data_IF_705590089160
#
_entry.id   IF_705590089160
#
_cell.length_a   1.000
_cell.length_b   1.000
_cell.length_c   1.000
_cell.angle_alpha   90.00
_cell.angle_beta   90.00
_cell.angle_gamma   90.00
#
_symmetry.space_group_name_H-M   'P 1'
#
loop_
_entity.id
_entity.type
_entity.pdbx_description
1 polymer ?
#
# COMPACT_ATOMS: atom_id res chain seq x y z
N UNK A 1 8.78 24.09 -8.44
CA UNK A 1 8.18 23.52 -7.68
C UNK A 1 7.28 24.60 -6.95
N UNK A 2 6.09 24.57 -7.00
CA UNK A 2 4.92 25.67 -5.54
C UNK A 2 5.71 25.33 -4.36
N UNK A 3 5.87 26.49 -3.96
CA UNK A 3 6.32 26.85 -2.26
C UNK A 3 5.55 26.19 -0.96
N UNK A 4 5.31 24.29 -1.30
CA UNK A 4 4.73 23.60 -0.27
C UNK A 4 5.33 23.97 1.38
N UNK A 5 4.60 24.48 2.03
CA UNK A 5 4.89 24.29 3.52
C UNK A 5 5.51 23.02 4.09
N UNK A 6 6.29 22.37 4.79
CA UNK A 6 6.24 21.47 5.57
C UNK A 6 5.57 20.44 5.36
N UNK A 7 5.95 19.21 4.94
CA UNK A 7 5.31 17.55 5.45
C UNK A 7 4.73 17.57 6.71
N UNK A 8 3.76 17.60 7.30
CA UNK A 8 2.47 17.07 8.55
C UNK A 8 3.22 15.73 9.08
N UNK A 9 3.64 15.62 9.84
CA UNK A 9 3.73 14.12 10.36
C UNK A 9 3.28 13.58 11.54
N UNK A 10 2.16 13.06 11.56
CA UNK A 10 1.67 12.59 13.02
C UNK A 10 2.39 10.72 13.19
N UNK A 11 2.64 10.88 14.69
CA UNK A 11 2.70 9.54 14.71
C UNK A 11 1.94 8.70 16.08
N UNK A 12 1.42 7.61 15.77
CA UNK A 12 0.80 6.84 16.37
C UNK A 12 1.28 5.59 16.63
N UNK A 13 1.59 5.61 18.36
CA UNK A 13 2.35 4.59 19.37
C UNK A 13 3.69 5.01 20.07
N UNK A 14 4.07 5.18 21.07
CA UNK A 14 4.68 5.85 21.95
C UNK A 14 5.87 5.41 22.54
N UNK A 15 5.74 4.02 22.29
CA UNK A 15 7.28 2.78 22.00
C UNK A 15 8.48 3.30 22.09
N UNK A 16 9.41 2.02 22.24
CA UNK A 16 10.75 2.86 21.88
C UNK A 16 10.80 3.41 20.47
N UNK A 17 10.36 2.69 19.85
CA UNK A 17 10.33 3.11 18.17
C UNK A 17 9.88 4.88 18.23
N UNK A 18 8.51 4.87 18.41
CA UNK A 18 8.16 6.18 18.57
C UNK A 18 8.89 7.31 19.42
N UNK A 19 9.20 7.06 20.35
CA UNK A 19 9.90 8.03 21.06
C UNK A 19 11.11 8.74 20.63
N UNK A 20 11.84 7.79 19.96
CA UNK A 20 13.35 8.09 18.95
C UNK A 20 12.38 8.89 17.79
N UNK A 21 11.90 8.28 16.61
CA UNK A 21 11.36 8.99 16.01
C UNK A 21 10.58 10.46 16.01
N UNK A 22 9.68 11.02 17.25
CA UNK A 22 9.45 12.07 17.53
C UNK A 22 10.22 12.98 18.41
N UNK A 23 11.53 12.12 19.01
CA UNK A 23 12.67 12.99 19.26
C UNK A 23 13.34 13.64 18.02
N UNK A 24 13.84 12.68 17.06
CA UNK A 24 13.85 13.17 16.15
C UNK A 24 13.19 14.31 15.38
N UNK A 25 11.69 14.10 14.62
CA UNK A 25 11.23 15.20 14.50
C UNK A 25 11.43 16.55 15.02
N UNK A 26 10.96 16.59 16.03
CA UNK A 26 10.85 17.78 17.28
C UNK A 26 12.32 18.40 16.78
N UNK A 27 13.58 17.64 16.93
CA UNK A 27 14.50 17.99 17.13
C UNK A 27 15.46 18.61 15.88
N UNK A 28 15.09 17.57 14.33
CA UNK A 28 15.58 17.88 13.08
C UNK A 28 14.56 18.02 11.78
N UNK A 29 13.56 17.77 12.72
CA UNK A 29 12.02 17.87 11.68
C UNK A 29 12.24 18.92 10.62
N UNK A 30 11.89 20.60 10.94
CA UNK A 30 11.79 21.40 11.05
C UNK A 30 12.94 21.65 9.28
N UNK A 31 14.32 21.29 10.16
CA UNK A 31 15.49 21.86 8.71
C UNK A 31 15.60 20.70 7.45
N UNK A 32 14.94 19.88 8.11
CA UNK A 32 14.23 18.95 7.10
C UNK A 32 12.75 18.87 5.87
N UNK A 33 12.21 20.10 6.26
CA UNK A 33 10.61 20.51 5.96
C UNK A 33 9.55 19.44 6.28
N UNK A 34 9.83 18.90 7.67
CA UNK A 34 9.33 18.01 8.48
C UNK A 34 8.13 18.50 9.66
N UNK A 35 6.87 18.59 9.69
CA UNK A 35 6.29 19.37 11.32
C UNK A 35 5.47 17.90 11.98
N UNK A 36 6.44 18.07 13.22
CA UNK A 36 5.55 16.57 13.90
C UNK A 36 4.31 17.62 14.31
N UNK A 37 3.17 17.27 14.00
CA UNK A 37 2.01 17.77 14.35
C UNK A 37 0.77 16.67 15.45
N UNK A 38 0.96 15.75 15.29
CA UNK A 38 0.88 14.97 16.48
C UNK A 38 1.44 13.72 17.15
N UNK A 39 1.35 13.50 18.03
CA UNK A 39 1.24 12.00 18.54
C UNK A 39 0.33 11.55 19.63
N UNK A 40 -0.43 10.11 19.23
CA UNK A 40 -0.81 9.74 19.75
C UNK A 40 -0.54 8.35 20.70
N UNK A 41 -0.88 7.65 21.65
CA UNK A 41 -0.27 6.68 22.03
C UNK A 41 -2.18 6.36 22.95
N UNK A 42 -1.88 4.86 23.17
CA UNK A 42 -3.24 4.38 23.50
C UNK A 42 -3.19 4.96 25.68
N UNK A 43 -2.04 4.67 26.37
CA UNK A 43 -1.89 5.40 27.32
C UNK A 43 -1.17 6.69 27.20
N UNK A 44 -2.12 7.49 27.22
CA UNK A 44 -1.56 9.28 27.45
C UNK A 44 -0.10 9.69 28.41
N UNK A 45 -0.23 8.98 29.36
CA UNK A 45 0.51 8.73 30.44
C UNK A 45 1.87 8.73 30.17
N UNK A 46 2.29 7.92 28.93
CA UNK A 46 3.51 7.38 28.93
C UNK A 46 4.19 8.76 27.91
N UNK A 47 3.54 10.08 27.18
CA UNK A 47 3.60 11.03 26.71
C UNK A 47 4.04 11.94 27.54
N UNK A 48 4.08 11.99 29.12
CA UNK A 48 3.98 12.90 29.62
C UNK A 48 5.49 13.19 30.28
N UNK A 49 5.22 14.93 30.21
CA UNK A 49 6.37 15.61 30.13
C UNK A 49 7.58 15.44 29.09
N UNK A 50 7.36 14.53 27.89
CA UNK A 50 8.06 14.16 26.66
C UNK A 50 7.79 14.54 25.88
N UNK A 51 6.20 15.05 25.55
CA UNK A 51 5.57 15.50 23.88
C UNK A 51 5.02 16.65 24.63
N UNK A 52 4.79 17.29 23.97
CA UNK A 52 4.62 18.90 24.27
C UNK A 52 2.79 18.70 24.09
N UNK A 53 1.75 18.95 24.92
CA UNK A 53 1.11 18.84 24.97
C UNK A 53 -0.24 19.28 23.81
N UNK A 54 0.09 20.24 23.30
CA UNK A 54 -0.31 20.59 21.83
C UNK A 54 -0.12 19.79 20.87
N UNK A 55 0.87 18.47 20.91
CA UNK A 55 0.88 17.39 20.03
C UNK A 55 0.12 15.74 20.39
N UNK A 56 -0.13 16.19 21.94
CA UNK A 56 -1.01 15.21 21.87
C UNK A 56 -2.12 14.82 21.69
N UNK A 57 -2.68 13.76 20.77
CA UNK A 57 -3.57 13.57 20.57
C UNK A 57 -4.39 13.03 21.27
N UNK A 58 -5.71 13.59 21.95
CA UNK A 58 -6.53 12.46 23.00
C UNK A 58 -7.15 11.34 22.13
N UNK A 59 -7.82 11.26 21.35
CA UNK A 59 -8.76 10.44 20.48
C UNK A 59 -8.42 10.08 19.13
N UNK A 60 -7.76 8.91 18.59
CA UNK A 60 -6.87 8.62 17.44
C UNK A 60 -8.11 9.28 16.18
N UNK A 61 -9.07 9.30 16.37
CA UNK A 61 -11.04 9.36 15.83
C UNK A 61 -11.01 10.89 15.42
N UNK A 62 -10.25 12.27 15.94
CA UNK A 62 -10.07 13.53 16.10
C UNK A 62 -8.24 13.53 14.91
N UNK A 63 -7.72 12.58 14.49
CA UNK A 63 -6.30 12.76 13.83
C UNK A 63 -6.73 13.88 12.60
N UNK A 64 -8.00 14.03 11.64
CA UNK A 64 -8.11 14.83 10.49
C UNK A 64 -8.16 16.13 11.31
N UNK A 65 -7.94 16.51 11.90
CA UNK A 65 -8.42 18.03 12.73
C UNK A 65 -7.16 18.55 13.00
N UNK A 66 -6.05 17.43 12.59
CA UNK A 66 -4.49 18.27 13.16
C UNK A 66 -4.15 17.99 11.38
N UNK A 67 -4.68 17.82 10.63
CA UNK A 67 -4.35 17.94 8.94
C UNK A 67 -2.93 17.01 8.81
N UNK A 68 -2.79 15.97 8.87
CA UNK A 68 -1.76 15.25 8.87
C UNK A 68 -1.47 15.52 7.52
N UNK A 69 0.14 15.08 6.72
CA UNK A 69 0.27 14.21 5.02
C UNK A 69 0.45 12.99 5.33
N UNK A 70 1.36 12.24 6.40
CA UNK A 70 1.69 11.05 6.53
C UNK A 70 1.38 11.10 8.21
N UNK A 71 1.38 9.59 8.13
CA UNK A 71 0.89 9.26 9.66
C UNK A 71 1.44 8.28 9.67
N UNK A 72 2.58 7.65 10.58
CA UNK A 72 3.63 7.01 11.37
C UNK A 72 3.19 5.99 11.93
N UNK A 73 2.46 4.74 11.88
CA UNK A 73 2.01 3.77 12.66
C UNK A 73 3.25 2.71 13.28
N UNK A 74 3.23 3.02 14.51
CA UNK A 74 4.46 2.22 15.30
C UNK A 74 4.07 1.46 16.65
N UNK A 75 2.45 1.31 16.48
CA UNK A 75 2.00 1.29 17.88
C UNK A 75 1.85 -0.56 17.64
N UNK A 76 0.93 -0.91 17.35
CA UNK A 76 0.43 -2.70 17.43
C UNK A 76 -0.49 -2.75 16.07
N UNK A 77 -0.79 -3.91 15.58
CA UNK A 77 -1.33 -4.40 14.60
C UNK A 77 -3.14 -3.89 14.46
N UNK A 78 -3.59 -4.46 15.58
CA UNK A 78 -4.92 -4.25 15.83
C UNK A 78 -5.25 -2.53 15.78
N UNK A 79 -4.51 -1.59 15.81
CA UNK A 79 -4.17 -0.07 15.68
C UNK A 79 -5.09 0.35 13.96
N UNK A 80 -4.64 -0.74 13.05
CA UNK A 80 -4.15 -1.02 11.54
C UNK A 80 -5.55 -0.96 11.93
N UNK A 81 -5.96 -2.52 11.92
CA UNK A 81 -7.43 -2.92 11.79
C UNK A 81 -8.52 -1.89 12.20
N UNK A 82 -8.28 -1.72 13.42
CA UNK A 82 -9.69 -0.59 14.20
C UNK A 82 -9.47 0.64 12.87
N UNK A 83 -8.65 1.30 12.72
CA UNK A 83 -8.34 3.25 12.33
C UNK A 83 -7.79 2.92 11.48
N UNK A 84 -7.28 1.86 10.60
CA UNK A 84 -5.98 2.25 9.32
C UNK A 84 -6.89 2.74 8.32
N UNK A 85 -8.54 2.60 8.23
CA UNK A 85 -9.17 3.07 6.87
C UNK A 85 -9.32 4.58 7.39
N UNK A 86 -9.27 4.63 8.39
CA UNK A 86 -9.45 6.47 9.01
C UNK A 86 -8.29 7.07 8.78
N UNK A 87 -7.18 6.22 9.11
CA UNK A 87 -5.52 6.83 9.07
C UNK A 87 -5.61 7.09 7.45
N UNK A 88 -5.71 6.09 6.47
CA UNK A 88 -5.90 6.39 4.93
C UNK A 88 -6.86 7.60 4.32
N UNK A 89 -7.25 7.83 5.20
CA UNK A 89 -8.41 9.30 4.47
C UNK A 89 -7.69 10.51 5.02
N UNK A 90 -6.40 10.46 5.88
CA UNK A 90 -5.90 11.79 6.56
C UNK A 90 -4.49 11.50 5.85
N UNK A 91 -3.80 10.37 5.53
CA UNK A 91 -2.46 10.83 5.24
C UNK A 91 -1.80 9.59 4.54
N UNK A 92 -0.76 9.76 3.89
CA UNK A 92 0.04 8.84 2.83
C UNK A 92 0.61 7.34 3.12
N UNK A 93 0.31 6.81 2.02
CA UNK A 93 0.81 5.51 1.96
C UNK A 93 2.50 6.17 0.88
N UNK A 94 3.70 5.72 1.33
CA UNK A 94 4.79 5.92 0.66
C UNK A 94 4.97 5.33 -0.56
N UNK A 95 4.89 3.79 -0.63
CA UNK A 95 5.09 3.31 -1.43
C UNK A 95 4.26 2.00 -1.90
N UNK A 96 3.91 1.65 -2.92
CA UNK A 96 3.18 0.31 -3.49
C UNK A 96 3.88 -0.22 -5.03
N UNK A 97 4.10 -1.72 -5.00
CA UNK A 97 4.41 -2.18 -5.96
C UNK A 97 3.76 -3.52 -5.92
N UNK A 98 2.95 -3.92 -7.00
CA UNK A 98 2.43 -4.75 -7.73
C UNK A 98 3.02 -5.53 -8.46
N UNK A 99 3.84 -7.16 -8.26
CA UNK A 99 4.39 -7.27 -9.57
C UNK A 99 2.99 -8.81 -10.27
N UNK A 100 2.61 -8.80 -11.27
CA UNK A 100 1.74 -10.19 -11.68
C UNK A 100 2.69 -11.42 -12.35
N UNK A 101 3.08 -12.18 -11.66
CA UNK A 101 3.66 -12.71 -13.30
C UNK A 101 3.00 -14.30 -13.19
N UNK A 102 2.74 -15.02 -14.87
CA UNK A 102 2.34 -15.57 -15.50
C UNK A 102 2.71 -16.42 -16.54
N UNK A 103 2.44 -17.24 -17.06
CA UNK A 103 3.11 -17.78 -18.27
C UNK A 103 2.96 -16.89 -19.19
N UNK A 104 3.51 -16.51 -20.45
CA UNK A 104 3.44 -15.35 -21.48
C UNK A 104 1.90 -15.53 -22.35
N UNK A 105 1.49 -16.86 -22.21
CA UNK A 105 0.25 -17.02 -22.97
C UNK A 105 -0.97 -16.74 -21.72
N UNK A 106 -0.75 -16.45 -20.83
CA UNK A 106 -1.80 -15.96 -19.94
C UNK A 106 -2.23 -14.60 -20.66
N UNK A 107 -1.43 -13.57 -20.89
CA UNK A 107 -1.21 -12.16 -21.22
C UNK A 107 -2.15 -12.11 -22.39
N UNK A 108 -2.83 -10.71 -22.07
CA UNK A 108 -4.05 -10.31 -23.37
C UNK A 108 -3.60 -8.56 -23.22
N UNK A 109 -2.46 -8.41 -23.51
CA UNK A 109 -2.11 -6.89 -23.97
C UNK A 109 -2.98 -6.80 -25.09
N UNK A 110 -2.81 -5.09 -25.08
CA UNK A 110 -3.17 -4.35 -26.10
C UNK A 110 -2.29 -3.02 -26.31
N UNK A 111 -2.78 -2.27 -27.30
CA UNK A 111 -1.68 -1.71 -27.52
C UNK A 111 -0.58 -1.61 -28.00
N UNK A 112 0.70 -0.44 -27.64
CA UNK A 112 1.74 -0.48 -27.46
C UNK A 112 2.29 -2.38 -27.04
N UNK A 113 1.69 -2.57 -25.79
CA UNK A 113 2.15 -3.47 -25.07
C UNK A 113 1.99 -5.04 -25.73
N UNK A 114 0.99 -5.39 -27.14
CA UNK A 114 0.42 -6.19 -27.78
C UNK A 114 1.95 -6.99 -28.52
N UNK A 115 2.77 -5.98 -28.59
CA UNK A 115 4.14 -6.36 -29.32
C UNK A 115 5.52 -6.67 -28.63
N UNK A 116 4.65 -6.65 -27.02
CA UNK A 116 5.79 -6.98 -26.00
C UNK A 116 5.62 -8.94 -26.37
N UNK A 117 6.82 -9.40 -25.89
CA UNK A 117 7.06 -10.50 -26.02
C UNK A 117 7.93 -10.98 -25.05
N UNK A 118 7.73 -12.09 -24.46
CA UNK A 118 8.67 -13.27 -23.75
C UNK A 118 10.41 -12.76 -24.88
N UNK A 119 11.51 -12.70 -24.12
CA UNK A 119 12.85 -12.56 -24.85
C UNK A 119 13.68 -13.93 -23.94
N UNK A 120 13.28 -14.46 -22.84
CA UNK A 120 13.91 -15.36 -21.90
C UNK A 120 12.82 -16.54 -21.46
N UNK A 121 13.52 -17.02 -20.36
CA UNK A 121 12.95 -17.83 -19.04
C UNK A 121 11.82 -16.74 -18.26
N UNK A 122 12.10 -15.89 -17.80
CA UNK A 122 11.51 -15.07 -17.10
C UNK A 122 11.84 -13.09 -17.64
N UNK A 123 10.84 -12.59 -18.61
CA UNK A 123 10.91 -10.94 -18.85
C UNK A 123 9.97 -10.28 -18.10
N UNK A 124 10.39 -8.88 -17.93
CA UNK A 124 9.43 -7.83 -17.74
C UNK A 124 9.00 -7.42 -19.11
N UNK A 125 7.44 -7.26 -19.14
CA UNK A 125 7.15 -6.70 -19.98
C UNK A 125 5.92 -5.41 -20.01
N UNK A 126 5.94 -4.84 -19.13
CA UNK A 126 6.02 -3.40 -18.17
C UNK A 126 6.01 -3.93 -16.99
N UNK A 127 6.88 -2.00 -16.64
CA UNK A 127 6.86 -1.47 -14.89
C UNK A 127 6.89 -0.49 -15.00
N UNK A 128 5.86 0.28 -14.29
CA UNK A 128 5.56 1.55 -14.61
C UNK A 128 4.43 1.95 -13.30
N UNK A 129 3.37 3.34 -13.35
CA UNK A 129 2.62 3.43 -13.42
C UNK A 129 1.31 2.96 -13.43
N UNK A 130 0.27 2.37 -12.72
CA UNK A 130 -0.75 1.56 -13.10
C UNK A 130 -1.86 1.62 -13.58
N UNK A 131 -1.81 4.01 -14.15
CA UNK A 131 -2.28 4.63 -15.20
C UNK A 131 -2.40 3.86 -16.41
N UNK A 132 -0.83 4.16 -16.74
CA UNK A 132 -0.68 3.53 -17.91
C UNK A 132 -0.64 2.16 -18.30
N UNK A 133 -0.45 0.94 -17.36
CA UNK A 133 -0.72 -0.09 -17.44
C UNK A 133 -2.40 -0.84 -17.37
N UNK A 134 -3.24 0.32 -17.51
CA UNK A 134 -4.52 -0.67 -17.61
C UNK A 134 -4.94 -1.13 -18.56
N UNK A 135 -5.17 0.70 -19.69
CA UNK A 135 -5.36 0.35 -20.75
C UNK A 135 -5.14 -0.27 -21.57
N UNK A 136 -3.74 -1.45 -21.34
CA UNK A 136 -2.92 -2.01 -22.23
C UNK A 136 -2.62 -3.55 -21.56
N UNK A 137 -3.22 -3.35 -20.57
CA UNK A 137 -3.60 -4.81 -20.05
C UNK A 137 -4.89 -5.11 -19.12
N UNK A 138 -6.45 -4.89 -19.87
CA UNK A 138 -7.34 -5.11 -19.22
C UNK A 138 -7.65 -6.06 -18.36
N UNK A 139 -7.34 -7.39 -18.87
CA UNK A 139 -7.80 -8.37 -18.04
C UNK A 139 -6.65 -9.16 -16.94
N UNK A 140 -5.35 -8.46 -17.03
CA UNK A 140 -4.25 -8.84 -16.53
C UNK A 140 -4.30 -7.80 -15.21
N UNK A 141 -4.77 -6.32 -15.00
CA UNK A 141 -4.43 -5.34 -14.03
C UNK A 141 -5.51 -5.16 -13.06
N UNK A 142 -6.05 -6.14 -12.89
CA UNK A 142 -7.31 -5.74 -12.16
C UNK A 142 -6.99 -6.03 -10.54
N UNK A 143 -5.72 -6.66 -10.38
CA UNK A 143 -4.97 -6.86 -8.54
C UNK A 143 -4.30 -5.31 -8.58
N UNK A 144 -4.15 -4.86 -9.58
CA UNK A 144 -3.02 -3.78 -9.34
C UNK A 144 -4.08 -2.28 -9.48
N UNK A 145 -5.13 -2.62 -10.42
CA UNK A 145 -5.64 -1.50 -10.32
C UNK A 145 -6.98 -0.87 -8.59
N UNK A 146 -6.76 -2.65 -8.12
CA UNK A 146 -7.44 -2.61 -6.73
C UNK A 146 -6.42 -1.94 -6.02
N UNK A 147 -5.04 -2.15 -6.08
CA UNK A 147 -4.76 -2.32 -4.95
C UNK A 147 -3.60 -0.57 -5.15
N UNK A 148 -4.08 0.35 -6.39
CA UNK A 148 -4.56 1.56 -6.38
C UNK A 148 -5.72 2.35 -5.95
N UNK A 149 -6.83 1.92 -5.80
CA UNK A 149 -8.36 2.24 -5.30
C UNK A 149 -8.08 2.35 -3.60
N UNK A 150 -7.26 0.68 -3.08
CA UNK A 150 -7.32 0.48 -1.72
C UNK A 150 -6.34 1.86 -1.02
N UNK A 151 -5.04 2.34 -1.89
CA UNK A 151 -4.18 3.25 -1.72
C UNK A 151 -4.31 4.69 -2.34
N UNK A 152 -5.15 5.51 -1.91
CA UNK A 152 -5.48 6.55 -1.99
C UNK A 152 -4.61 7.99 -2.69
N UNK A 153 -3.96 7.72 -1.74
CA UNK A 153 -2.84 8.37 -1.74
C UNK A 153 -1.62 8.42 -2.77
N UNK A 154 -1.34 7.22 -3.26
CA UNK A 154 -0.79 6.77 -4.56
C UNK A 154 -1.27 6.67 -5.56
N UNK A 155 -2.68 6.39 -5.29
CA UNK A 155 -3.67 5.53 -6.70
C UNK A 155 -3.21 5.82 -7.80
N UNK A 156 -3.86 5.26 -9.03
CA UNK A 156 -3.51 5.20 -10.52
C UNK A 156 -1.64 5.49 -10.66
N UNK A 157 -1.25 6.53 -10.67
CA UNK A 157 -0.02 7.09 -10.81
C UNK A 157 1.31 6.83 -10.15
N UNK A 158 1.16 6.68 -8.58
CA UNK A 158 1.80 6.51 -7.28
C UNK A 158 2.09 4.95 -7.30
N UNK A 159 1.38 3.74 -7.76
CA UNK A 159 1.18 2.51 -7.49
C UNK A 159 2.06 2.26 -8.77
N UNK A 160 3.11 1.26 -8.73
CA UNK A 160 4.21 0.65 -9.61
C UNK A 160 3.26 -0.68 -9.78
N UNK A 161 2.68 -0.60 -10.97
CA UNK A 161 2.96 -2.50 -11.79
C UNK A 161 3.59 -2.68 -12.27
N UNK A 162 3.94 -4.07 -12.34
CA UNK A 162 4.72 -4.60 -13.12
C UNK A 162 4.26 -6.01 -13.39
N UNK A 163 4.03 -6.18 -14.76
CA UNK A 163 4.23 -7.38 -15.38
C UNK A 163 5.29 -8.18 -15.81
N UNK A 164 4.97 -9.66 -15.58
CA UNK A 164 6.83 -10.47 -15.61
C UNK A 164 5.76 -11.50 -16.91
N UNK A 165 6.41 -11.66 -17.65
CA UNK A 165 6.22 -13.25 -18.17
C UNK A 165 7.21 -14.39 -17.84
N UNK A 166 6.83 -15.43 -17.53
CA UNK A 166 7.83 -15.94 -16.86
C UNK A 166 7.41 -17.73 -17.67
N UNK A 167 8.23 -18.52 -18.19
CA UNK A 167 8.18 -19.94 -18.80
C UNK A 167 8.23 -21.02 -17.91
N UNK A 168 8.95 -20.35 -16.75
CA UNK A 168 8.46 -21.91 -15.77
C UNK A 168 7.24 -21.56 -15.15
N UNK A 169 6.03 -21.13 -14.94
CA UNK A 169 4.87 -20.77 -14.66
C UNK A 169 3.73 -21.15 -15.51
N UNK A 170 3.35 -22.57 -15.43
CA UNK A 170 3.39 -23.11 -16.59
C UNK A 170 1.41 -23.16 -15.70
N UNK A 171 1.26 -23.39 -14.37
CA UNK A 171 -0.10 -24.19 -13.89
C UNK A 171 -0.60 -22.79 -12.98
N UNK A 172 0.53 -21.80 -12.81
CA UNK A 172 -0.16 -20.58 -11.63
C UNK A 172 0.02 -19.25 -11.87
N UNK A 173 -1.00 -18.22 -11.20
CA UNK A 173 -1.04 -17.00 -11.24
C UNK A 173 0.60 -16.82 -9.73
N UNK A 174 1.19 -15.95 -10.40
CA UNK A 174 1.45 -15.29 -8.87
C UNK A 174 1.54 -13.64 -8.66
N UNK A 175 1.28 -13.27 -8.03
CA UNK A 175 1.26 -11.89 -7.43
C UNK A 175 1.75 -11.55 -6.50
N UNK A 176 3.10 -10.72 -6.48
CA UNK A 176 3.88 -10.20 -5.02
C UNK A 176 3.59 -8.38 -5.56
N UNK A 177 3.13 -8.53 -3.93
CA UNK A 177 2.50 -6.73 -3.40
C UNK A 177 3.58 -5.99 -1.80
N UNK A 178 4.64 -5.66 -3.16
CA UNK A 178 5.49 -4.78 -2.18
C UNK A 178 5.58 -4.04 -1.36
N UNK A 179 6.06 -3.47 -0.30
CA UNK A 179 5.36 -1.54 0.18
C UNK A 179 7.07 -1.67 1.17
N UNK A 180 7.97 -0.39 0.55
CA UNK A 180 9.41 -0.29 1.16
C UNK A 180 9.25 0.63 1.61
N UNK A 181 9.85 1.18 2.45
CA UNK A 181 10.15 2.55 3.17
C UNK A 181 11.81 2.89 2.55
N UNK A 182 12.07 4.47 2.94
CA UNK A 182 13.72 5.06 2.45
C UNK A 182 14.41 3.94 2.96
N UNK A 183 15.61 3.72 2.49
CA UNK A 183 16.64 3.21 2.62
C UNK A 183 17.29 4.26 3.99
N UNK A 184 17.10 3.16 4.92
CA UNK A 184 18.36 4.09 6.21
C UNK A 184 19.80 3.87 6.07
N UNK A 185 20.58 4.72 7.23
CA UNK A 185 22.17 5.32 7.18
C UNK A 185 23.14 4.23 6.18
N UNK A 186 22.73 2.66 6.33
CA UNK A 186 23.23 1.59 5.83
C UNK A 186 22.76 1.30 4.86
N UNK A 187 21.55 2.06 4.06
CA UNK A 187 21.39 1.27 2.63
C UNK A 187 20.57 0.80 2.92
N UNK A 188 20.11 -0.33 3.97
CA UNK A 188 18.82 -0.85 4.48
C UNK A 188 17.23 -0.22 4.17
N UNK A 189 16.21 -1.12 3.74
CA UNK A 189 14.87 -0.30 3.85
C UNK A 189 13.91 -1.29 4.78
N UNK A 190 12.86 -0.68 5.40
CA UNK A 190 11.98 -1.62 5.63
C UNK A 190 11.41 -1.91 4.61
N UNK A 191 11.05 -3.54 4.58
CA UNK A 191 10.04 -3.98 3.27
C UNK A 191 9.06 -5.00 4.01
N UNK A 192 7.66 -4.52 3.49
CA UNK A 192 6.81 -5.48 3.47
C UNK A 192 6.20 -6.83 2.29
N UNK A 193 6.37 -7.70 2.18
CA UNK A 193 6.18 -8.48 1.01
C UNK A 193 5.17 -9.55 1.31
N UNK A 194 4.35 -9.62 0.48
CA UNK A 194 2.59 -10.23 0.27
C UNK A 194 2.86 -11.32 -0.89
N UNK A 195 3.05 -12.45 -0.71
CA UNK A 195 3.18 -13.38 -1.78
C UNK A 195 1.77 -14.36 -2.23
N UNK A 196 1.17 -14.18 -3.28
CA UNK A 196 -0.12 -14.98 -3.21
C UNK A 196 -0.18 -15.23 -4.78
N UNK A 197 -0.42 -16.73 -4.49
CA UNK A 197 -0.07 -18.35 -5.83
C UNK A 197 -1.30 -18.60 -5.79
N UNK A 198 -2.07 -18.51 -7.29
CA UNK A 198 -3.32 -19.14 -7.37
C UNK A 198 -2.88 -19.74 -9.28
N UNK A 199 -3.86 -20.74 -8.50
CA UNK A 199 -3.67 -22.26 -9.70
C UNK A 199 -4.24 -21.53 -10.74
N UNK A 200 -3.85 -21.82 -12.18
CA UNK A 200 -4.27 -21.51 -13.54
C UNK A 200 -4.35 -22.60 -14.53
N UNK A 201 -5.22 -22.72 -15.36
CA UNK A 201 -5.49 -23.72 -16.28
C UNK A 201 -3.68 -23.01 -17.15
N UNK A 202 -2.95 -23.52 -18.13
CA UNK A 202 -2.08 -22.92 -19.47
C UNK A 202 -3.03 -22.02 -20.60
N UNK A 203 -2.43 -20.67 -20.35
CA UNK A 203 -2.97 -19.68 -20.92
C UNK A 203 -4.31 -18.89 -20.30
N UNK A 204 -4.66 -19.54 -19.28
CA UNK A 204 -5.96 -18.72 -18.80
C UNK A 204 -5.31 -17.89 -17.93
N UNK A 205 -6.35 -16.48 -18.44
CA UNK A 205 -6.22 -15.15 -17.58
C UNK A 205 -7.35 -15.13 -16.30
N UNK A 206 -8.02 -16.03 -15.82
CA UNK A 206 -8.37 -16.54 -14.60
C UNK A 206 -7.99 -17.02 -13.43
N UNK A 207 -6.92 -17.60 -12.54
CA UNK A 207 -6.72 -18.39 -11.70
C UNK A 207 -8.39 -19.32 -11.49
N UNK A 208 -8.35 -20.88 -11.16
CA UNK A 208 -9.08 -21.73 -11.16
C UNK A 208 -9.81 -21.28 -9.80
N UNK A 209 -8.83 -20.82 -8.36
CA UNK A 209 -9.53 -20.52 -7.52
C UNK A 209 -10.16 -19.05 -7.31
N UNK A 210 -10.44 -18.51 -8.70
CA UNK A 210 -10.97 -17.10 -7.88
C UNK A 210 -12.16 -17.23 -7.85
N UNK A 211 -13.19 -17.73 -8.73
CA UNK A 211 -14.14 -18.17 -8.05
C UNK A 211 -15.18 -18.61 -6.75
N UNK A 212 -13.97 -19.76 -6.79
CA UNK A 212 -14.56 -19.93 -4.80
C UNK A 212 -14.25 -18.89 -4.11
N UNK A 213 -13.19 -18.21 -4.14
CA UNK A 213 -12.38 -17.07 -3.52
C UNK A 213 -13.60 -16.47 -3.10
N UNK A 214 -14.73 -15.69 -4.50
CA UNK A 214 -15.05 -14.48 -4.57
C UNK A 214 -16.63 -15.20 -4.39
N UNK A 215 -17.12 -15.89 -4.37
CA UNK A 215 -18.22 -16.72 -3.23
C UNK A 215 -18.06 -16.76 -2.29
N UNK A 216 -17.37 -17.15 -1.79
CA UNK A 216 -16.99 -17.30 -0.05
C UNK A 216 -16.91 -15.59 0.72
N UNK A 217 -16.27 -14.56 0.03
CA UNK A 217 -16.07 -13.33 0.11
C UNK A 217 -17.45 -12.34 0.39
N UNK A 218 -18.62 -13.18 -0.43
CA UNK A 218 -19.50 -12.61 -0.52
C UNK A 218 -20.70 -13.35 0.07
N UNK A 219 -20.53 -14.28 0.38
CA UNK A 219 -21.16 -15.17 2.10
C UNK A 219 -20.55 -14.58 3.11
N UNK A 220 -19.47 -14.19 3.18
CA UNK A 220 -19.02 -13.54 4.61
C UNK A 220 -19.75 -11.82 4.87
N UNK A 221 -19.99 -11.12 3.44
CA UNK A 221 -20.93 -10.36 3.11
C UNK A 221 -21.95 -10.52 3.93
N UNK A 222 -22.62 -11.31 4.18
CA UNK A 222 -24.14 -11.80 4.04
C UNK A 222 -23.77 -11.10 5.88
N UNK A 223 -22.41 -11.32 6.48
CA UNK A 223 -22.55 -11.08 8.14
C UNK A 223 -22.23 -9.71 8.51
N UNK A 224 -21.73 -9.23 7.37
CA UNK A 224 -21.28 -7.41 7.48
C UNK A 224 -22.81 -6.59 7.79
N UNK A 225 -22.55 -5.32 8.71
CA UNK A 225 -23.61 -4.42 8.77
C UNK A 225 -24.21 -3.80 6.96
N UNK A 226 -25.09 -4.06 6.62
CA UNK A 226 -25.42 -3.29 5.32
C UNK A 226 -25.28 -1.78 4.93
N UNK A 227 -24.13 -1.77 4.35
CA UNK A 227 -24.02 -0.30 4.00
C UNK A 227 -23.46 -0.43 2.50
N UNK A 228 -23.92 0.74 1.86
CA UNK A 228 -22.71 0.90 0.13
C UNK A 228 -22.08 0.55 0.20
N UNK A 229 -21.07 0.39 -0.99
CA UNK A 229 -19.95 0.06 -0.95
C UNK A 229 -19.41 -0.62 -2.14
N UNK A 230 -17.43 -1.10 -2.34
CA UNK A 230 -17.29 -1.89 -3.37
C UNK A 230 -16.05 -2.84 -2.21
N UNK A 231 -16.77 -4.11 -2.98
CA UNK A 231 -15.48 -5.02 -2.27
C UNK A 231 -14.59 -5.57 -2.98
N UNK A 232 -13.42 -5.42 -2.72
CA UNK A 232 -12.02 -5.94 -3.29
C UNK A 232 -11.93 -7.48 -2.96
N UNK A 233 -12.00 -8.68 -3.68
CA UNK A 233 -11.99 -10.04 -3.61
C UNK A 233 -10.03 -10.40 -4.08
#
# INVERSE_FOLDING_TARGET
MADKGPWRVGVVGYGRLGQSLVSRLLAQGPELGLELVFVWNRDPGRMAGSVPPSLQLQKLAALGERHPDLVVEVAHPKIIHESGAQILRHANLLSLRVTMATHPDGFRLEGPLAAAHSTGPRTVLYEGPVRGLCPFAPRNSNTMAAAALAAPSLGFDGVTGVLVADLSLTDMHVVDVELSGHPGPRGRSFAVHTHRENPAEPGAVTGSATVTAFWRSLLACCQLPSRPGIHLC
#
